data_IF_702819753116
#
_entry.id   IF_702819753116
#
_cell.length_a   1.000
_cell.length_b   1.000
_cell.length_c   1.000
_cell.angle_alpha   90.00
_cell.angle_beta   90.00
_cell.angle_gamma   90.00
#
_symmetry.space_group_name_H-M   'P 1'
#
loop_
_entity.id
_entity.type
_entity.pdbx_description
1 polymer ?
#
# COMPACT_ATOMS: atom_id res chain seq x y z
N UNK A 1 -18.81 2.42 23.62
CA UNK A 1 -18.63 0.96 24.34
C UNK A 1 -19.71 -0.08 23.29
N UNK A 2 -21.00 -0.23 22.80
CA UNK A 2 -21.07 -1.51 22.10
C UNK A 2 -20.71 -1.84 20.94
N UNK A 3 -19.99 -0.74 20.11
CA UNK A 3 -18.94 -1.37 18.76
C UNK A 3 -17.86 -1.65 18.77
N UNK A 4 -17.06 -0.76 20.10
CA UNK A 4 -15.82 -1.52 21.07
C UNK A 4 -16.22 -3.08 21.36
N UNK A 5 -16.87 -3.48 21.66
CA UNK A 5 -17.65 -5.18 22.11
C UNK A 5 -17.82 -6.11 20.92
N UNK A 6 -18.54 -5.24 19.69
CA UNK A 6 -19.12 -5.71 18.88
C UNK A 6 -17.91 -5.91 17.72
N UNK A 7 -16.35 -4.93 17.71
CA UNK A 7 -15.65 -5.36 17.23
C UNK A 7 -14.85 -6.22 17.25
N UNK A 8 -14.52 -6.37 18.59
CA UNK A 8 -13.54 -7.14 19.90
C UNK A 8 -14.64 -8.61 19.47
N UNK A 9 -15.37 -9.09 19.52
CA UNK A 9 -16.45 -10.00 19.04
C UNK A 9 -15.81 -10.84 17.82
N UNK A 10 -15.93 -9.95 16.69
CA UNK A 10 -16.25 -10.12 15.34
C UNK A 10 -14.46 -10.24 15.26
N UNK A 11 -13.48 -9.77 16.05
CA UNK A 11 -11.82 -10.23 16.06
C UNK A 11 -11.39 -11.36 16.05
N UNK A 12 -12.40 -12.30 17.72
CA UNK A 12 -12.30 -13.18 17.70
C UNK A 12 -12.85 -14.37 17.20
N UNK A 13 -14.36 -14.01 16.67
CA UNK A 13 -14.77 -15.22 15.46
C UNK A 13 -13.61 -15.33 14.84
N UNK A 14 -13.02 -14.09 13.76
CA UNK A 14 -12.36 -14.36 12.62
C UNK A 14 -10.91 -15.54 13.46
N UNK A 15 -10.69 -15.17 14.78
CA UNK A 15 -9.37 -15.90 14.96
C UNK A 15 -9.47 -17.33 14.72
N UNK A 16 -10.11 -17.63 15.13
CA UNK A 16 -10.96 -19.08 15.16
C UNK A 16 -10.17 -19.71 14.03
N UNK A 17 -11.23 -19.28 12.76
CA UNK A 17 -10.82 -19.94 11.32
C UNK A 17 -8.89 -19.70 10.70
N UNK A 18 -8.78 -18.55 10.91
CA UNK A 18 -7.61 -17.94 10.51
C UNK A 18 -6.60 -18.38 11.24
N UNK A 19 -6.60 -18.52 12.33
CA UNK A 19 -5.24 -18.66 13.21
C UNK A 19 -5.56 -20.37 13.80
N UNK A 20 -6.36 -20.37 14.76
CA UNK A 20 -6.77 -21.87 15.46
C UNK A 20 -7.03 -23.35 13.70
N UNK A 21 -7.45 -22.77 13.26
CA UNK A 21 -7.85 -24.42 12.76
C UNK A 21 -6.71 -24.43 11.77
N UNK A 22 -5.97 -23.51 11.07
CA UNK A 22 -5.00 -24.16 10.27
C UNK A 22 -3.76 -24.22 10.92
N UNK A 23 -3.51 -24.20 12.05
CA UNK A 23 -2.50 -24.60 12.90
C UNK A 23 -2.96 -26.02 13.49
N UNK A 24 -4.62 -26.02 14.56
CA UNK A 24 -4.59 -27.59 14.65
C UNK A 24 -4.75 -28.97 14.18
N UNK A 25 -5.09 -28.42 12.69
CA UNK A 25 -5.33 -29.21 11.10
C UNK A 25 -4.51 -29.67 11.06
N UNK A 26 -2.99 -29.02 10.79
CA UNK A 26 -1.85 -28.99 10.39
C UNK A 26 -0.87 -30.17 11.72
N UNK A 27 -0.82 -29.76 12.94
CA UNK A 27 -0.81 -30.67 14.20
C UNK A 27 -1.33 -32.00 13.81
N UNK A 28 -2.61 -32.32 13.38
CA UNK A 28 -2.99 -33.40 13.29
C UNK A 28 -2.24 -33.95 12.06
N UNK A 29 -2.64 -33.68 11.35
CA UNK A 29 -1.85 -34.31 9.72
C UNK A 29 -0.60 -34.65 10.13
N UNK A 30 -0.08 -33.73 10.90
CA UNK A 30 1.19 -33.99 10.81
C UNK A 30 2.16 -35.20 11.94
N UNK A 31 0.78 -35.84 12.96
CA UNK A 31 0.37 -36.58 14.00
C UNK A 31 1.34 -36.11 15.35
N UNK A 32 1.37 -35.04 15.72
CA UNK A 32 1.99 -34.37 16.76
C UNK A 32 1.34 -34.37 18.10
N UNK A 33 1.78 -34.58 19.18
CA UNK A 33 1.10 -35.03 20.39
C UNK A 33 0.79 -33.84 20.96
N UNK A 34 -0.13 -34.16 22.09
CA UNK A 34 -0.32 -33.12 22.65
C UNK A 34 0.55 -31.66 23.13
N UNK A 35 1.51 -32.25 23.51
CA UNK A 35 2.57 -31.43 24.13
C UNK A 35 3.28 -30.65 22.65
N UNK A 36 3.44 -31.21 21.79
CA UNK A 36 4.11 -30.24 20.40
C UNK A 36 2.96 -29.68 20.20
N UNK A 37 1.38 -29.78 19.83
CA UNK A 37 0.78 -29.29 19.53
C UNK A 37 0.66 -27.92 20.01
N UNK A 38 0.65 -27.74 21.54
CA UNK A 38 0.57 -27.01 22.31
C UNK A 38 1.51 -26.31 22.35
N UNK A 39 3.25 -27.00 21.95
CA UNK A 39 4.21 -25.44 21.93
C UNK A 39 4.38 -24.40 20.49
N UNK A 40 3.13 -25.70 19.53
CA UNK A 40 2.96 -24.34 18.24
C UNK A 40 1.69 -23.93 18.72
N UNK A 41 1.04 -24.03 18.97
CA UNK A 41 -0.26 -24.05 18.82
C UNK A 41 -0.89 -22.28 19.93
N UNK A 42 0.18 -22.28 21.01
CA UNK A 42 0.03 -20.93 22.26
C UNK A 42 0.63 -19.92 21.17
N UNK A 43 2.25 -19.98 21.08
CA UNK A 43 2.41 -19.13 19.99
C UNK A 43 2.22 -18.67 19.25
N UNK A 44 1.92 -18.79 17.83
CA UNK A 44 1.25 -18.84 17.01
C UNK A 44 -0.42 -18.20 17.21
N UNK A 45 -0.60 -18.48 18.09
CA UNK A 45 -2.35 -18.45 17.97
C UNK A 45 -2.41 -16.91 18.90
N UNK A 46 -1.44 -17.07 19.72
CA UNK A 46 -1.55 -15.56 20.47
C UNK A 46 -0.76 -14.72 20.74
N UNK A 47 0.30 -14.66 18.70
CA UNK A 47 1.41 -13.84 18.36
C UNK A 47 0.36 -12.27 18.23
N UNK A 48 -0.60 -12.14 17.51
CA UNK A 48 -1.14 -11.18 17.18
C UNK A 48 -1.77 -10.30 18.29
N UNK A 49 -2.13 -10.70 19.19
CA UNK A 49 -2.25 -10.32 20.57
C UNK A 49 -1.71 -10.01 21.37
N UNK A 50 -0.10 -10.52 21.85
CA UNK A 50 0.74 -10.17 21.89
C UNK A 50 1.03 -8.80 21.01
N UNK A 51 1.75 -9.01 19.72
CA UNK A 51 2.52 -7.90 19.02
C UNK A 51 1.81 -6.89 19.26
N UNK A 52 -0.07 -6.55 18.89
CA UNK A 52 -0.56 -5.62 18.99
C UNK A 52 -0.88 -4.89 20.42
N UNK A 53 -0.81 -5.53 21.48
CA UNK A 53 -0.92 -5.06 22.29
C UNK A 53 0.67 -4.51 23.45
N UNK A 54 1.37 -5.25 22.93
CA UNK A 54 2.87 -5.32 24.11
C UNK A 54 3.99 -4.81 22.94
N UNK A 55 4.17 -5.09 21.56
CA UNK A 55 5.02 -4.83 20.97
C UNK A 55 4.93 -3.57 19.75
N UNK A 56 3.67 -2.84 19.74
CA UNK A 56 3.76 -1.72 18.98
C UNK A 56 4.54 -0.84 18.57
N UNK A 57 5.41 -0.94 19.78
CA UNK A 57 6.38 0.48 19.22
C UNK A 57 7.54 0.21 19.22
N UNK A 58 7.90 -1.69 19.62
CA UNK A 58 9.35 -1.85 19.24
C UNK A 58 9.98 -2.00 17.73
N UNK A 59 11.12 -1.02 18.30
CA UNK A 59 11.62 -0.35 16.96
C UNK A 59 13.09 -1.49 16.53
N UNK A 60 13.39 -1.75 17.49
CA UNK A 60 15.09 -2.76 17.40
C UNK A 60 14.90 -3.99 18.31
N UNK A 61 15.84 -4.36 18.46
CA UNK A 61 16.06 -5.81 19.07
C UNK A 61 15.16 -7.21 18.90
N UNK A 62 15.30 -7.44 20.04
CA UNK A 62 14.37 -9.00 20.08
C UNK A 62 13.00 -8.71 19.74
N UNK A 63 12.20 -7.95 20.74
CA UNK A 63 10.58 -7.79 20.37
C UNK A 63 10.39 -6.82 19.06
N UNK A 64 11.30 -6.20 18.07
CA UNK A 64 11.14 -6.19 16.63
C UNK A 64 10.58 -7.25 15.77
N UNK A 65 11.58 -8.12 16.35
CA UNK A 65 12.04 -9.41 15.15
C UNK A 65 10.16 -10.45 16.19
N UNK A 66 10.62 -10.09 17.07
CA UNK A 66 8.93 -10.63 17.71
C UNK A 66 8.03 -10.39 17.07
N UNK A 67 7.95 -8.70 16.89
CA UNK A 67 6.69 -8.58 16.18
C UNK A 67 6.55 -8.69 14.97
N UNK A 68 7.79 -8.81 13.99
CA UNK A 68 8.00 -9.14 12.50
C UNK A 68 7.53 -10.74 12.10
N UNK A 69 8.02 -11.81 13.17
CA UNK A 69 7.46 -12.59 13.06
C UNK A 69 6.03 -13.01 13.25
N UNK A 70 5.59 -12.32 13.83
CA UNK A 70 3.98 -12.18 14.26
C UNK A 70 3.16 -11.43 13.17
N UNK A 71 3.76 -10.27 12.39
CA UNK A 71 2.71 -9.58 11.58
C UNK A 71 3.26 -10.65 10.07
N UNK A 72 4.76 -11.27 9.87
CA UNK A 72 4.73 -12.74 8.72
C UNK A 72 3.74 -13.56 9.04
N UNK A 73 3.55 -14.01 10.47
CA UNK A 73 2.19 -15.15 10.41
C UNK A 73 0.89 -15.14 10.60
N UNK A 74 0.67 -13.06 10.45
CA UNK A 74 -0.60 -12.73 9.85
C UNK A 74 -1.09 -12.69 8.11
N UNK A 75 0.18 -13.02 7.75
CA UNK A 75 0.59 -12.64 5.97
C UNK A 75 0.22 -13.93 5.61
N UNK A 76 0.70 -15.60 6.76
CA UNK A 76 0.90 -16.82 6.14
C UNK A 76 -0.34 -17.31 6.60
N UNK A 77 -1.32 -17.12 7.88
CA UNK A 77 -2.22 -18.16 8.14
C UNK A 77 -3.20 -17.80 7.06
N UNK A 78 -4.22 -16.69 6.42
CA UNK A 78 -4.69 -16.97 5.82
C UNK A 78 -4.80 -17.46 4.36
N UNK A 79 -3.19 -17.66 3.77
CA UNK A 79 -2.84 -18.15 2.72
C UNK A 79 -3.42 -19.98 3.33
N UNK A 80 -2.46 -20.15 4.48
CA UNK A 80 -2.28 -21.74 4.77
C UNK A 80 -3.95 -21.99 5.03
N UNK A 81 -4.74 -21.35 5.49
CA UNK A 81 -6.36 -21.54 5.66
C UNK A 81 -6.77 -22.05 4.55
N UNK A 82 -6.77 -21.30 2.87
CA UNK A 82 -7.22 -21.33 1.72
C UNK A 82 -6.58 -22.89 1.07
N UNK A 83 -5.36 -23.35 1.21
CA UNK A 83 -4.69 -24.18 1.53
C UNK A 83 -5.10 -25.20 2.16
N UNK A 84 -5.40 -25.51 3.12
CA UNK A 84 -6.24 -26.63 4.10
C UNK A 84 -7.25 -26.81 3.44
N UNK A 85 -8.17 -25.60 3.19
CA UNK A 85 -9.70 -26.13 2.76
C UNK A 85 -9.57 -26.35 1.05
N UNK A 86 -8.73 -26.40 0.41
CA UNK A 86 -8.82 -27.22 -0.76
C UNK A 86 -8.22 -28.15 -0.60
N UNK A 87 -7.52 -28.43 0.16
CA UNK A 87 -6.52 -30.04 0.72
C UNK A 87 -7.49 -30.88 1.37
N UNK A 88 -8.77 -30.37 2.29
CA UNK A 88 -9.50 -31.58 2.56
C UNK A 88 -10.29 -32.50 2.17
N UNK A 89 -10.55 -32.14 1.08
CA UNK A 89 -11.85 -33.29 0.17
C UNK A 89 -10.53 -34.31 -0.36
N UNK A 90 -9.87 -34.29 -1.10
CA UNK A 90 -8.50 -34.94 -1.29
C UNK A 90 -8.30 -35.79 -0.19
N UNK A 91 -7.83 -35.25 0.61
CA UNK A 91 -7.47 -36.04 2.15
C UNK A 91 -8.57 -36.80 2.80
N UNK A 92 -9.79 -36.26 2.37
CA UNK A 92 -11.20 -37.12 3.04
C UNK A 92 -11.52 -38.26 2.06
N UNK A 93 -10.93 -38.07 0.21
CA UNK A 93 -11.36 -39.36 -0.03
C UNK A 93 -10.03 -40.24 -0.21
N UNK A 94 -9.19 -40.35 0.31
CA UNK A 94 -8.11 -41.06 0.52
C UNK A 94 -7.18 -40.65 -0.51
N UNK A 95 -7.31 -39.62 -1.06
CA UNK A 95 -5.95 -39.74 -2.62
C UNK A 95 -5.05 -39.25 -2.16
N UNK A 96 -5.05 -38.50 -0.94
CA UNK A 96 -3.56 -37.79 -0.37
C UNK A 96 -3.67 -38.49 1.01
N UNK A 97 -2.35 -39.00 1.59
CA UNK A 97 -2.27 -39.10 2.82
C UNK A 97 -2.17 -38.00 3.55
N UNK A 98 -2.86 -37.76 4.60
CA UNK A 98 -2.66 -36.84 5.52
C UNK A 98 -1.46 -36.13 6.15
N UNK A 99 -0.02 -37.05 6.36
CA UNK A 99 1.04 -36.70 6.55
C UNK A 99 1.55 -35.74 5.64
N UNK A 100 1.30 -37.10 3.94
CA UNK A 100 2.17 -36.36 3.04
C UNK A 100 1.36 -35.13 2.56
N UNK A 101 -0.03 -34.78 2.81
CA UNK A 101 -0.45 -33.36 2.50
C UNK A 101 -0.13 -31.98 3.33
N UNK A 102 -0.34 -32.81 4.64
CA UNK A 102 0.45 -31.80 5.92
C UNK A 102 1.91 -31.47 5.21
N UNK A 103 3.01 -32.36 4.71
CA UNK A 103 4.54 -31.66 4.65
C UNK A 103 4.47 -31.16 3.33
N UNK A 104 3.34 -31.47 2.16
CA UNK A 104 3.38 -30.43 0.96
C UNK A 104 2.60 -28.86 0.98
N UNK A 105 1.90 -28.97 2.29
CA UNK A 105 1.72 -27.42 2.76
C UNK A 105 2.29 -26.77 3.29
N UNK A 106 3.34 -27.21 4.26
CA UNK A 106 4.27 -26.57 4.61
C UNK A 106 5.67 -26.35 4.02
N UNK A 107 5.77 -27.15 3.14
CA UNK A 107 7.12 -26.60 1.74
C UNK A 107 6.34 -25.73 1.07
N UNK A 108 5.29 -25.80 0.81
CA UNK A 108 4.34 -25.20 -0.21
C UNK A 108 4.31 -23.67 0.50
N UNK A 109 3.75 -23.46 1.48
CA UNK A 109 3.43 -22.31 2.46
C UNK A 109 5.29 -21.49 3.17
N UNK A 110 5.97 -22.34 3.18
CA UNK A 110 7.51 -21.54 3.21
C UNK A 110 8.03 -21.19 1.50
N UNK A 111 7.89 -21.47 0.78
CA UNK A 111 8.18 -21.43 -0.61
C UNK A 111 7.48 -19.76 -0.89
N UNK A 112 6.12 -20.46 -1.49
CA UNK A 112 4.99 -18.98 -1.05
C UNK A 112 5.64 -17.59 -0.34
N UNK A 113 6.08 -18.00 1.08
CA UNK A 113 6.64 -16.78 2.24
C UNK A 113 7.81 -16.62 1.63
N UNK A 114 8.62 -17.43 1.37
CA UNK A 114 9.88 -16.68 1.05
C UNK A 114 9.77 -15.64 -0.55
N UNK A 115 8.83 -16.03 -1.32
CA UNK A 115 8.94 -15.61 -2.74
C UNK A 115 8.01 -14.26 -2.17
N UNK A 116 6.99 -13.93 -1.45
CA UNK A 116 6.80 -13.29 -1.32
C UNK A 116 6.98 -12.14 -0.49
N UNK A 117 7.98 -12.58 0.74
CA UNK A 117 9.08 -11.45 0.67
C UNK A 117 9.86 -10.84 0.09
N UNK A 118 10.57 -11.97 -0.82
CA UNK A 118 11.57 -11.64 -1.66
C UNK A 118 10.87 -10.40 -3.03
N UNK A 119 9.62 -10.29 -2.74
CA UNK A 119 8.72 -9.50 -3.83
C UNK A 119 8.22 -8.31 -3.27
N UNK A 120 8.01 -8.31 -1.99
CA UNK A 120 7.82 -6.93 -1.12
C UNK A 120 9.43 -6.27 -0.82
N UNK A 121 10.20 -7.01 -1.12
CA UNK A 121 11.31 -5.75 -0.95
C UNK A 121 12.24 -5.26 -2.32
N UNK A 122 11.02 -6.07 -3.61
CA UNK A 122 11.62 -5.32 -4.55
C UNK A 122 10.66 -4.83 -6.08
N UNK A 123 10.15 -3.47 -5.67
CA UNK A 123 9.34 -2.70 -6.30
C UNK A 123 9.72 -2.76 -7.32
N UNK A 124 8.62 -2.71 -8.55
CA UNK A 124 9.23 -2.85 -9.99
C UNK A 124 8.84 -1.17 -9.92
N UNK A 125 9.51 -0.58 -10.94
CA UNK A 125 9.22 0.50 -12.06
C UNK A 125 8.18 0.33 -12.69
N UNK A 126 6.97 0.86 -13.46
CA UNK A 126 5.80 0.93 -14.03
C UNK A 126 5.89 2.45 -14.68
N UNK A 127 5.68 1.67 -15.99
CA UNK A 127 6.00 3.76 -16.64
C UNK A 127 4.18 3.50 -17.14
N UNK A 128 3.58 4.69 -16.92
CA UNK A 128 2.34 5.27 -18.01
C UNK A 128 2.33 6.30 -18.64
N UNK A 129 2.52 5.86 -19.71
CA UNK A 129 2.55 7.32 -20.91
C UNK A 129 0.94 7.89 -21.32
N UNK A 130 0.77 8.89 -21.33
CA UNK A 130 -0.01 9.76 -21.88
C UNK A 130 0.19 11.17 -22.60
N UNK A 131 -1.21 11.56 -23.21
CA UNK A 131 -0.51 12.48 -23.77
C UNK A 131 -1.83 14.01 -23.91
N UNK A 132 -1.19 15.25 -22.98
CA UNK A 132 -1.84 16.03 -23.25
C UNK A 132 -1.60 17.21 -24.23
N UNK A 133 -2.85 18.14 -24.71
CA UNK A 133 -2.76 19.46 -25.14
C UNK A 133 -2.05 20.10 -24.01
N UNK A 134 -2.20 20.10 -22.71
CA UNK A 134 -1.92 21.34 -22.12
C UNK A 134 -0.43 21.67 -21.55
N UNK A 135 1.00 20.32 -22.04
CA UNK A 135 1.68 20.51 -22.27
C UNK A 135 2.76 20.67 -23.60
N UNK A 136 3.65 21.16 -23.23
CA UNK A 136 4.59 22.11 -24.88
C UNK A 136 6.02 21.08 -25.09
N UNK A 137 6.28 20.49 -24.01
CA UNK A 137 7.30 19.74 -23.82
C UNK A 137 6.77 18.36 -23.13
N UNK A 138 7.87 17.31 -23.11
CA UNK A 138 7.73 15.65 -22.24
C UNK A 138 7.94 16.13 -20.75
N UNK A 139 6.96 16.11 -20.30
CA UNK A 139 6.91 15.64 -18.70
C UNK A 139 6.92 14.57 -18.39
N UNK A 140 7.87 14.62 -17.38
CA UNK A 140 8.30 13.15 -16.52
C UNK A 140 7.94 13.12 -15.17
N UNK A 141 7.44 12.62 -14.33
CA UNK A 141 7.08 12.37 -12.90
C UNK A 141 7.43 11.42 -11.92
N UNK A 142 7.79 11.19 -11.18
CA UNK A 142 7.26 9.26 -10.44
C UNK A 142 6.19 9.94 -9.36
N UNK A 143 5.66 8.52 -9.19
CA UNK A 143 4.95 8.42 -7.60
C UNK A 143 5.45 7.19 -7.20
N UNK A 144 5.31 7.04 -5.92
CA UNK A 144 5.74 6.57 -5.03
C UNK A 144 4.45 6.65 -4.00
N UNK A 145 3.80 5.51 -3.05
CA UNK A 145 2.83 5.85 -2.22
C UNK A 145 2.97 4.67 -1.49
N UNK A 146 2.38 4.68 -0.28
CA UNK A 146 1.85 3.51 0.80
C UNK A 146 3.74 2.93 0.88
N UNK A 147 3.98 3.74 1.46
CA UNK A 147 5.79 3.49 1.90
C UNK A 147 5.77 2.89 3.38
N UNK A 148 5.15 3.06 3.78
CA UNK A 148 4.72 2.36 5.30
C UNK A 148 6.17 2.64 6.08
N UNK A 149 7.11 3.78 6.23
CA UNK A 149 8.28 3.90 7.24
C UNK A 149 7.49 3.44 8.82
N UNK A 150 8.12 2.86 9.27
CA UNK A 150 7.42 2.30 10.93
C UNK A 150 7.47 0.44 10.48
N UNK A 151 6.38 0.29 9.68
CA UNK A 151 6.69 -1.31 9.13
C UNK A 151 7.40 -1.56 8.40
N UNK A 152 7.92 -0.44 7.47
CA UNK A 152 9.08 -0.64 6.66
C UNK A 152 10.49 0.19 6.89
N UNK A 153 11.56 -0.49 6.73
CA UNK A 153 13.03 0.53 7.70
C UNK A 153 13.42 1.28 6.02
N UNK A 154 14.13 2.12 7.13
CA UNK A 154 14.95 3.13 6.41
C UNK A 154 15.90 2.85 5.05
N UNK A 155 16.63 1.54 5.29
CA UNK A 155 17.32 0.78 4.24
C UNK A 155 16.19 0.85 3.09
N UNK A 156 15.16 0.27 3.72
CA UNK A 156 14.34 -0.19 2.42
C UNK A 156 13.18 1.13 1.49
N UNK A 157 13.39 2.06 2.19
CA UNK A 157 13.37 3.85 1.77
C UNK A 157 14.50 4.03 1.25
N UNK A 158 15.90 3.72 1.28
CA UNK A 158 16.88 4.44 0.43
C UNK A 158 16.89 3.71 -0.33
N UNK A 159 16.04 2.14 -0.71
CA UNK A 159 16.53 1.10 -2.19
C UNK A 159 15.36 1.78 -2.92
N UNK A 160 14.84 2.32 -2.33
CA UNK A 160 13.35 2.93 -3.35
C UNK A 160 13.74 4.40 -3.99
N UNK A 161 14.72 5.23 -2.92
CA UNK A 161 14.93 5.95 -3.27
C UNK A 161 16.06 6.07 -4.22
N UNK A 162 17.19 5.11 -4.28
CA UNK A 162 18.27 4.90 -5.26
C UNK A 162 17.48 4.18 -6.74
N UNK A 163 16.31 4.08 -6.72
CA UNK A 163 15.55 3.75 -8.11
C UNK A 163 15.07 4.59 -8.57
N UNK A 164 14.15 5.90 -7.61
CA UNK A 164 14.02 7.41 -8.20
C UNK A 164 14.86 8.23 -8.96
N UNK A 165 16.37 7.95 -8.16
CA UNK A 165 17.34 8.91 -8.61
C UNK A 165 17.61 8.11 -10.04
N UNK A 166 17.25 7.26 -10.10
CA UNK A 166 17.69 6.31 -11.72
C UNK A 166 16.96 6.67 -13.01
N UNK A 167 15.79 7.42 -11.96
CA UNK A 167 14.85 8.17 -13.15
C UNK A 167 15.38 9.22 -13.71
N UNK A 168 15.31 9.39 -14.97
CA UNK A 168 14.88 10.86 -15.55
C UNK A 168 14.14 11.44 -15.56
N UNK A 169 13.14 12.18 -13.96
CA UNK A 169 12.07 13.10 -13.88
C UNK A 169 12.19 14.48 -13.37
N UNK A 170 11.18 14.82 -13.98
CA UNK A 170 10.97 16.31 -13.43
C UNK A 170 11.15 16.74 -12.07
N UNK A 171 10.29 16.09 -11.18
CA UNK A 171 9.74 15.84 -9.89
C UNK A 171 8.95 14.27 -9.16
N UNK A 172 8.88 14.12 -7.77
CA UNK A 172 8.36 12.91 -7.02
C UNK A 172 7.38 13.65 -6.73
N UNK A 173 5.89 12.86 -6.82
CA UNK A 173 5.07 12.86 -5.77
C UNK A 173 4.85 11.80 -4.42
N UNK A 174 4.84 11.90 -3.61
CA UNK A 174 4.88 11.22 -2.71
C UNK A 174 2.71 10.91 -2.32
N UNK A 175 2.21 10.67 -2.62
CA UNK A 175 0.65 10.22 -2.55
C UNK A 175 0.01 9.37 -1.00
N UNK A 176 0.61 10.08 0.33
CA UNK A 176 0.32 9.69 1.46
C UNK A 176 0.44 8.09 1.77
N UNK A 177 0.30 7.76 2.70
CA UNK A 177 0.58 6.38 3.93
C UNK A 177 2.59 6.32 3.75
N UNK A 178 2.72 7.41 3.65
CA UNK A 178 4.64 7.17 3.80
C UNK A 178 5.18 7.01 4.94
N UNK A 179 4.35 7.42 6.41
CA UNK A 179 4.86 7.00 7.46
C UNK A 179 3.69 6.37 8.41
N UNK A 180 3.64 4.89 8.52
CA UNK A 180 2.83 4.52 9.76
C UNK A 180 2.98 4.23 10.93
N UNK A 181 4.19 4.75 11.99
CA UNK A 181 4.58 4.85 13.14
C UNK A 181 4.68 6.42 14.02
N UNK A 182 4.21 6.30 15.00
CA UNK A 182 4.75 7.38 15.79
C UNK A 182 5.98 7.33 15.75
N UNK A 183 6.75 8.81 15.92
CA UNK A 183 8.03 8.63 16.83
C UNK A 183 9.20 8.43 15.38
N UNK A 184 8.50 7.92 14.24
CA UNK A 184 9.77 7.99 13.32
C UNK A 184 10.77 8.64 12.94
N UNK A 185 11.93 8.65 13.16
CA UNK A 185 12.96 9.89 13.41
C UNK A 185 13.30 10.32 12.32
N UNK A 186 13.84 11.63 11.90
CA UNK A 186 14.57 12.51 10.75
C UNK A 186 15.67 11.26 9.96
N UNK A 187 16.08 10.72 10.66
CA UNK A 187 17.17 9.90 10.45
C UNK A 187 16.89 8.76 9.47
N UNK A 188 15.67 8.00 9.75
CA UNK A 188 14.82 7.18 9.42
C UNK A 188 14.38 7.43 8.02
N UNK A 189 14.09 8.76 7.90
CA UNK A 189 13.47 9.07 6.79
C UNK A 189 15.13 10.09 5.86
N UNK A 190 15.72 10.25 6.10
CA UNK A 190 16.86 11.04 5.45
C UNK A 190 17.44 10.46 4.18
N UNK A 191 17.19 9.49 4.06
CA UNK A 191 16.80 8.87 1.67
C UNK A 191 16.47 10.21 1.49
N UNK A 192 15.73 11.22 1.70
CA UNK A 192 14.69 12.06 1.05
C UNK A 192 15.39 13.53 0.96
N UNK A 193 16.40 13.28 1.36
CA UNK A 193 17.40 14.07 1.43
C UNK A 193 18.65 14.39 -0.04
N UNK A 194 18.27 12.51 -0.22
CA UNK A 194 19.11 12.36 -1.67
C UNK A 194 18.28 12.24 -3.00
N UNK A 195 17.02 12.71 -2.85
CA UNK A 195 16.13 13.41 -3.90
C UNK A 195 16.82 14.39 -4.91
N UNK A 196 16.97 14.08 -5.94
CA UNK A 196 17.55 15.22 -6.96
C UNK A 196 16.83 16.15 -7.43
N UNK A 197 15.16 16.09 -7.59
CA UNK A 197 14.19 16.55 -8.24
C UNK A 197 13.61 17.23 -6.58
N UNK A 198 12.46 17.97 -6.99
CA UNK A 198 11.01 18.72 -5.94
C UNK A 198 10.38 17.35 -5.57
N UNK A 199 9.86 17.32 -4.45
CA UNK A 199 9.39 16.35 -4.03
C UNK A 199 8.04 17.06 -3.27
N UNK A 200 6.96 16.14 -3.61
CA UNK A 200 5.32 17.13 -3.32
C UNK A 200 4.61 15.45 -2.59
N UNK A 201 4.12 16.35 -1.82
CA UNK A 201 3.78 15.16 -0.69
C UNK A 201 2.09 15.55 -0.53
N UNK A 202 0.91 14.87 -0.30
CA UNK A 202 -0.03 14.69 0.22
C UNK A 202 -0.74 13.83 1.21
N UNK A 203 -1.52 14.07 2.15
CA UNK A 203 -0.88 12.90 3.43
C UNK A 203 -2.47 11.94 2.91
N UNK A 204 -1.67 10.43 3.74
CA UNK A 204 -2.51 9.31 3.33
C UNK A 204 -3.82 9.57 5.05
N UNK A 205 -4.09 8.36 4.99
CA UNK A 205 -5.16 7.80 6.50
C UNK A 205 -4.32 7.97 7.82
N UNK A 206 -2.80 7.00 7.19
CA UNK A 206 -1.79 6.65 8.45
C UNK A 206 -1.43 7.93 9.24
N UNK A 207 -0.78 8.81 8.47
CA UNK A 207 -0.71 10.18 9.13
C UNK A 207 -1.38 10.56 9.61
N UNK A 208 -2.83 10.66 9.27
CA UNK A 208 -3.90 11.25 10.50
C UNK A 208 -3.99 10.40 12.13
N UNK A 209 -3.53 9.21 11.91
CA UNK A 209 -3.74 8.16 12.91
C UNK A 209 -2.71 7.98 13.69
N UNK A 210 -1.51 9.06 13.17
CA UNK A 210 -0.18 8.91 14.02
C UNK A 210 -0.32 10.21 14.55
N UNK A 211 1.47 10.87 14.90
CA UNK A 211 1.61 12.19 15.11
C UNK A 211 2.00 12.99 13.76
N UNK A 212 0.76 13.79 12.94
CA UNK A 212 0.61 14.54 12.05
C UNK A 212 1.51 15.34 12.04
N UNK A 213 1.28 16.47 13.03
CA UNK A 213 2.04 17.58 12.96
C UNK A 213 3.58 17.38 13.12
N UNK A 214 4.27 16.44 13.89
CA UNK A 214 5.65 16.27 14.35
C UNK A 214 6.16 15.52 12.70
N UNK A 215 5.42 14.78 11.87
CA UNK A 215 5.61 14.03 10.57
C UNK A 215 5.80 15.45 9.53
N UNK A 216 4.51 16.22 9.62
CA UNK A 216 4.97 17.09 8.38
C UNK A 216 6.10 18.40 8.60
N UNK A 217 6.32 18.30 9.74
CA UNK A 217 7.29 19.37 10.25
C UNK A 217 8.74 18.53 9.99
N UNK A 218 9.04 17.03 10.21
CA UNK A 218 9.75 15.98 9.75
C UNK A 218 10.04 16.30 8.21
N UNK A 219 9.24 16.32 7.47
CA UNK A 219 9.21 16.65 5.98
C UNK A 219 9.56 17.69 5.66
N UNK A 220 9.13 18.72 6.03
CA UNK A 220 9.49 20.31 6.13
C UNK A 220 10.72 19.93 5.90
N UNK A 221 11.67 19.59 7.37
CA UNK A 221 12.74 19.92 7.56
C UNK A 221 13.71 19.10 6.49
N UNK A 222 13.33 17.93 5.94
CA UNK A 222 13.64 17.40 4.28
C UNK A 222 13.37 17.83 3.24
N UNK A 223 13.08 19.27 3.13
CA UNK A 223 12.86 19.59 1.71
C UNK A 223 11.10 19.19 1.08
N UNK A 224 10.99 18.40 1.66
CA UNK A 224 9.31 18.00 1.01
C UNK A 224 8.56 18.99 0.87
N UNK A 225 7.49 20.05 -0.16
CA UNK A 225 6.58 20.19 -0.11
C UNK A 225 5.22 19.46 0.18
N UNK A 226 4.79 20.16 1.33
CA UNK A 226 3.55 19.37 1.86
C UNK A 226 2.25 20.34 0.84
N UNK A 227 1.36 19.22 0.44
CA UNK A 227 0.29 19.79 0.27
C UNK A 227 -0.87 19.21 0.99
N UNK A 228 -1.40 20.62 1.90
CA UNK A 228 -2.39 20.32 2.59
C UNK A 228 -3.83 21.08 1.97
N UNK A 229 -4.52 20.51 0.99
CA UNK A 229 -5.60 21.19 0.50
C UNK A 229 -5.41 22.02 -0.12
N UNK A 230 -4.11 22.46 -0.88
CA UNK A 230 -3.99 23.35 -1.77
C UNK A 230 -2.96 22.91 -2.71
N UNK A 231 -3.36 24.28 -3.50
CA UNK A 231 -2.39 24.20 -4.85
C UNK A 231 -0.79 24.72 -4.82
N UNK A 232 -0.19 24.31 -5.90
CA UNK A 232 1.51 24.60 -5.99
C UNK A 232 1.30 24.46 -7.88
N UNK A 233 2.50 25.20 -8.23
CA UNK A 233 2.87 25.29 -9.25
C UNK A 233 4.21 24.22 -10.47
N UNK A 234 4.66 23.73 -10.58
CA UNK A 234 5.77 23.28 -11.37
C UNK A 234 5.42 23.58 -12.67
N UNK A 235 6.61 24.42 -13.12
CA UNK A 235 6.29 24.40 -14.75
C UNK A 235 5.30 24.93 -15.25
N UNK A 236 4.40 23.66 -16.44
CA UNK A 236 3.14 23.75 -16.85
C UNK A 236 2.53 23.15 -16.22
N UNK A 237 2.28 22.49 -15.08
CA UNK A 237 1.99 21.67 -14.47
C UNK A 237 0.98 22.43 -13.11
N UNK A 238 -0.26 22.82 -12.39
CA UNK A 238 -0.22 22.61 -11.40
C UNK A 238 -0.88 21.65 -10.65
N UNK A 239 -0.25 21.64 -9.49
CA UNK A 239 -0.25 20.07 -8.30
C UNK A 239 -1.47 20.75 -6.97
N UNK A 240 -2.17 19.68 -7.19
CA UNK A 240 -2.89 20.01 -6.14
C UNK A 240 -3.34 18.72 -4.96
N UNK A 241 -2.65 18.99 -3.62
CA UNK A 241 -2.87 18.08 -2.65
C UNK A 241 -3.85 18.48 -2.00
N UNK A 242 -4.87 16.90 -1.98
CA UNK A 242 -5.85 16.90 -0.81
C UNK A 242 -5.75 16.11 0.23
N UNK A 243 -6.31 16.67 1.15
CA UNK A 243 -5.68 15.65 2.50
C UNK A 243 -7.14 14.65 2.66
N UNK A 244 -6.75 13.40 3.15
CA UNK A 244 -7.54 12.59 2.87
C UNK A 244 -8.49 12.52 4.34
N UNK A 245 -9.41 12.49 4.17
CA UNK A 245 -10.67 12.21 5.12
C UNK A 245 -11.31 10.85 4.91
N UNK A 246 -12.49 10.60 5.86
CA UNK A 246 -13.35 9.28 5.58
C UNK A 246 -14.57 9.98 4.93
N UNK A 247 -14.50 11.26 4.78
CA UNK A 247 -15.72 11.44 4.05
C UNK A 247 -16.03 11.44 2.39
N UNK A 248 -16.72 10.68 1.74
CA UNK A 248 -16.83 10.30 0.69
C UNK A 248 -16.93 11.48 -0.34
N UNK A 249 -17.66 12.43 0.07
CA UNK A 249 -17.09 13.69 -0.60
C UNK A 249 -16.27 14.76 -0.24
N UNK A 250 -15.27 14.15 -0.15
CA UNK A 250 -14.12 15.02 0.37
C UNK A 250 -13.19 16.06 -1.04
N UNK A 251 -12.97 15.28 -1.97
CA UNK A 251 -12.16 15.26 -3.07
C UNK A 251 -13.13 16.74 -3.74
N UNK A 252 -14.76 16.70 -3.59
CA UNK A 252 -15.94 17.11 -4.20
C UNK A 252 -15.40 18.76 -3.74
N UNK A 253 -15.04 18.67 -2.37
CA UNK A 253 -15.43 19.49 -1.16
C UNK A 253 -14.39 20.62 -1.52
N UNK A 254 -13.08 19.92 -1.49
CA UNK A 254 -12.12 20.21 -1.75
C UNK A 254 -11.44 21.00 -2.99
N UNK A 255 -12.16 20.95 -3.90
CA UNK A 255 -11.88 21.23 -5.20
C UNK A 255 -12.63 22.51 -5.52
N UNK A 256 -13.67 22.55 -4.62
CA UNK A 256 -14.78 23.55 -4.82
C UNK A 256 -13.73 25.16 -4.10
N UNK A 257 -13.29 24.99 -3.20
CA UNK A 257 -12.48 26.10 -2.68
C UNK A 257 -11.12 26.46 -3.24
N UNK A 258 -10.85 25.22 -4.34
CA UNK A 258 -9.43 25.73 -4.89
C UNK A 258 -9.36 26.32 -6.25
N UNK A 259 -8.43 27.77 -6.54
CA UNK A 259 -8.38 27.95 -7.59
C UNK A 259 -7.72 26.76 -8.64
N UNK A 260 -8.39 26.65 -9.81
CA UNK A 260 -8.04 25.60 -10.61
C UNK A 260 -7.77 26.04 -12.36
N UNK A 261 -6.66 26.10 -12.71
CA UNK A 261 -6.41 26.82 -14.28
C UNK A 261 -6.70 25.82 -15.32
N UNK A 262 -7.79 26.30 -15.65
CA UNK A 262 -7.86 24.99 -17.23
C UNK A 262 -6.67 25.37 -18.07
N UNK A 263 -5.70 26.06 -18.16
CA UNK A 263 -4.57 25.94 -19.10
C UNK A 263 -3.65 25.08 -19.08
N UNK A 264 -3.12 24.53 -17.63
CA UNK A 264 -2.02 23.76 -16.83
C UNK A 264 -2.61 22.71 -17.22
N UNK A 265 -1.81 21.42 -17.23
CA UNK A 265 -2.09 20.56 -16.81
C UNK A 265 -2.17 19.95 -15.52
N UNK A 266 -3.50 19.78 -15.01
CA UNK A 266 -4.16 19.74 -13.67
C UNK A 266 -3.93 18.06 -12.96
N UNK A 267 -3.01 18.14 -12.01
CA UNK A 267 -1.90 16.85 -11.33
C UNK A 267 -2.50 17.10 -9.96
N UNK A 268 -3.60 16.01 -9.49
CA UNK A 268 -4.29 15.58 -8.25
C UNK A 268 -3.75 14.84 -7.86
N UNK A 269 -3.16 14.90 -6.06
CA UNK A 269 -2.84 14.32 -5.86
C UNK A 269 -3.47 13.55 -4.27
N UNK A 270 -4.23 12.64 -4.29
CA UNK A 270 -5.12 12.31 -3.37
C UNK A 270 -4.90 10.67 -2.97
N UNK A 271 -4.87 10.37 -1.62
CA UNK A 271 -4.14 9.19 -1.67
C UNK A 271 -5.61 7.84 -2.06
N UNK A 272 -6.75 8.35 -1.57
CA UNK A 272 -7.80 7.31 -1.66
C UNK A 272 -8.37 7.13 -3.27
N UNK A 273 -8.33 6.02 -3.91
CA UNK A 273 -8.98 6.28 -5.29
C UNK A 273 -10.86 6.29 -5.19
N UNK A 274 -11.12 7.25 -4.66
CA UNK A 274 -12.47 7.77 -5.00
C UNK A 274 -13.06 9.87 -5.48
N UNK A 275 -13.38 9.84 -5.86
CA UNK A 275 -13.97 11.03 -6.37
C UNK A 275 -13.51 11.41 -7.52
N UNK A 276 -13.38 10.42 -8.32
CA UNK A 276 -13.19 10.77 -9.76
C UNK A 276 -13.86 11.36 -10.71
N UNK A 277 -15.42 11.23 -10.55
CA UNK A 277 -16.32 12.23 -11.16
C UNK A 277 -16.24 13.32 -10.72
N UNK A 278 -16.00 14.02 -9.25
CA UNK A 278 -15.76 15.44 -8.96
C UNK A 278 -14.47 15.98 -9.40
N UNK A 279 -12.96 15.13 -9.57
CA UNK A 279 -12.34 15.36 -10.14
C UNK A 279 -12.51 16.45 -11.61
N UNK A 280 -13.32 15.22 -12.16
CA UNK A 280 -13.40 15.18 -13.77
C UNK A 280 -14.42 16.85 -13.79
N UNK A 281 -15.46 16.89 -13.17
CA UNK A 281 -16.01 18.49 -12.85
C UNK A 281 -15.19 19.19 -12.86
N UNK A 282 -14.46 19.24 -11.91
CA UNK A 282 -13.51 20.52 -11.58
C UNK A 282 -11.98 20.33 -12.94
N UNK A 283 -11.92 19.69 -13.48
CA UNK A 283 -10.96 19.88 -14.93
C UNK A 283 -9.78 19.24 -14.53
N UNK A 284 -9.57 18.67 -13.42
CA UNK A 284 -8.41 17.85 -13.42
C UNK A 284 -8.50 16.71 -14.73
N UNK A 285 -6.70 16.76 -14.72
CA UNK A 285 -6.39 15.78 -15.74
C UNK A 285 -5.83 14.38 -15.21
N UNK A 286 -5.40 14.56 -14.50
CA UNK A 286 -4.66 12.87 -13.78
C UNK A 286 -4.99 13.13 -12.22
N UNK A 287 -5.63 12.43 -11.97
CA UNK A 287 -5.85 11.89 -10.50
C UNK A 287 -4.73 10.82 -9.96
N UNK A 288 -3.90 10.85 -8.56
CA UNK A 288 -3.24 10.17 -8.82
C UNK A 288 -3.40 9.57 -7.24
N UNK A 289 -3.68 7.71 -6.76
CA UNK A 289 -3.90 7.37 -5.82
C UNK A 289 -3.15 6.16 -5.33
N UNK A 290 -3.18 5.86 -4.09
CA UNK A 290 -2.73 4.50 -3.42
C UNK A 290 -3.68 3.89 -2.44
N UNK A 291 -3.48 3.47 -1.73
CA UNK A 291 -4.36 2.85 -0.77
C UNK A 291 -4.76 1.57 -0.24
N UNK A 292 -4.96 1.01 -1.65
CA UNK A 292 -5.63 -0.25 -1.69
C UNK A 292 -4.65 -1.74 -1.59
N UNK A 293 -3.66 -1.33 -1.77
CA UNK A 293 -2.43 -2.12 -2.17
C UNK A 293 -2.72 -3.16 -3.00
N UNK A 294 -3.64 -3.30 -3.70
CA UNK A 294 -4.15 -4.15 -4.10
C UNK A 294 -4.72 -5.33 -3.62
N UNK A 295 -5.15 -5.05 -2.31
CA UNK A 295 -5.05 -6.34 -1.40
C UNK A 295 -4.01 -7.35 -0.46
N UNK A 296 -2.56 -6.51 -1.25
CA UNK A 296 -1.18 -6.83 -1.13
C UNK A 296 -0.99 -8.77 -0.76
N UNK A 297 -1.93 -9.75 -0.42
CA UNK A 297 -1.70 -10.65 -0.08
C UNK A 297 -3.09 -11.29 -0.83
N UNK A 298 -2.61 -12.57 -1.65
CA UNK A 298 -3.85 -13.09 -1.96
C UNK A 298 -4.18 -14.06 -0.59
N UNK A 299 -5.87 -14.25 -0.41
CA UNK A 299 -7.13 -13.91 -1.52
C UNK A 299 -7.60 -12.77 -1.02
N UNK A 300 -6.73 -11.59 0.17
CA UNK A 300 -7.19 -10.24 0.16
C UNK A 300 -7.46 -9.04 -0.71
N UNK A 301 -7.30 -9.51 -1.96
CA UNK A 301 -6.96 -9.26 -3.17
C UNK A 301 -8.73 -9.29 -3.54
N UNK A 302 -9.51 -10.25 -3.20
CA UNK A 302 -10.75 -10.31 -3.62
C UNK A 302 -11.58 -9.30 -2.91
N UNK A 303 -11.62 -9.31 -1.68
CA UNK A 303 -11.96 -8.66 -0.60
C UNK A 303 -12.05 -7.30 -0.82
N UNK A 304 -10.58 -6.69 -1.25
CA UNK A 304 -10.13 -5.20 -1.28
C UNK A 304 -11.14 -4.91 -2.81
N UNK A 305 -11.24 -5.93 -3.75
CA UNK A 305 -11.73 -5.43 -4.89
C UNK A 305 -13.35 -5.54 -4.70
N UNK A 306 -13.87 -6.32 -3.47
CA UNK A 306 -15.45 -5.56 -3.13
C UNK A 306 -15.40 -4.39 -2.52
N UNK A 307 -14.87 -4.02 -1.68
CA UNK A 307 -14.58 -2.51 -1.34
C UNK A 307 -14.28 -1.66 -1.86
N UNK A 308 -13.37 -1.44 -3.19
CA UNK A 308 -12.72 -0.50 -3.56
C UNK A 308 -13.05 -1.05 -4.67
N UNK A 309 -14.11 -0.61 -5.58
CA UNK A 309 -14.36 -0.95 -7.45
C UNK A 309 -13.15 -0.26 -8.25
N UNK A 310 -12.47 0.86 -7.65
CA UNK A 310 -11.05 1.10 -8.41
C UNK A 310 -9.46 0.51 -7.38
N UNK A 311 -9.14 -0.78 -7.68
CA UNK A 311 -8.19 -1.20 -6.72
C UNK A 311 -6.72 -1.02 -7.65
N UNK A 312 -6.21 -0.69 -8.59
CA UNK A 312 -4.77 -1.08 -9.01
C UNK A 312 -5.01 -0.88 -11.06
N UNK A 313 -4.32 0.21 -11.44
CA UNK A 313 -4.74 0.66 -13.02
C UNK A 313 -4.84 1.86 -13.19
N UNK A 314 -5.09 2.09 -14.42
CA UNK A 314 -5.56 3.46 -15.16
C UNK A 314 -7.15 3.03 -15.27
N UNK A 315 -7.84 4.17 -14.66
CA UNK A 315 -9.83 4.85 -15.07
C UNK A 315 -9.53 5.55 -15.55
N UNK A 316 -11.01 6.15 -16.12
CA UNK A 316 -11.46 7.45 -16.95
C UNK A 316 -12.64 7.67 -16.96
N UNK A 317 -12.81 8.86 -16.59
CA UNK A 317 -13.92 9.48 -16.30
C UNK A 317 -13.68 11.00 -17.47
N UNK A 318 -14.90 10.86 -18.85
CA UNK A 318 -14.65 12.27 -19.35
C UNK A 318 -13.38 12.01 -19.71
N UNK A 319 -12.28 13.46 -19.64
CA UNK A 319 -11.25 13.58 -19.83
C UNK A 319 -10.33 13.39 -19.17
N UNK A 320 -10.30 13.00 -17.75
CA UNK A 320 -10.56 12.39 -16.46
C UNK A 320 -9.26 11.58 -16.16
N UNK A 321 -8.30 11.29 -16.10
CA UNK A 321 -7.64 9.78 -15.43
C UNK A 321 -7.18 10.08 -14.04
N UNK A 322 -7.83 8.26 -13.66
CA UNK A 322 -7.31 8.27 -12.31
C UNK A 322 -6.77 7.12 -12.58
N UNK A 323 -4.91 7.01 -11.99
CA UNK A 323 -4.20 6.01 -11.55
C UNK A 323 -4.33 5.72 -10.13
N UNK A 324 -4.36 4.04 -10.22
CA UNK A 324 -3.91 3.94 -8.44
C UNK A 324 -2.62 2.91 -8.94
N UNK A 325 -2.28 3.16 -7.81
CA UNK A 325 -0.93 2.43 -7.53
C UNK A 325 -1.14 1.37 -6.74
N UNK A 326 -0.79 0.34 -6.65
CA UNK A 326 -0.76 -0.86 -5.51
C UNK A 326 0.09 -0.63 -4.62
N UNK A 327 0.86 0.62 -4.63
CA UNK A 327 1.82 1.20 -3.14
C UNK A 327 2.64 0.63 -3.58
N UNK A 328 3.97 1.26 -3.31
CA UNK A 328 5.54 0.97 -3.21
C UNK A 328 6.45 0.24 -2.13
N UNK A 329 5.55 0.27 -1.02
CA UNK A 329 6.27 -0.48 0.42
C UNK A 329 5.18 -2.04 0.65
N UNK A 330 4.93 -1.87 1.67
CA UNK A 330 4.24 -2.98 1.99
C UNK A 330 2.99 -2.59 3.84
N UNK A 331 1.80 -2.56 4.08
CA UNK A 331 1.39 -2.25 5.17
C UNK A 331 1.09 -3.97 6.20
N UNK A 332 1.71 -3.43 7.82
CA UNK A 332 1.86 -4.82 8.11
C UNK A 332 2.57 -5.82 8.18
N UNK A 333 2.57 -7.39 7.19
CA UNK A 333 3.21 -8.27 7.07
C UNK A 333 4.29 -7.70 5.89
N UNK A 334 5.62 -7.82 5.87
CA UNK A 334 6.33 -7.58 4.41
C UNK A 334 5.95 -8.39 3.83
N UNK A 335 5.03 -8.94 3.18
CA UNK A 335 4.89 -9.87 2.06
C UNK A 335 3.63 -9.24 0.91
N UNK A 336 4.08 -9.49 0.06
CA UNK A 336 3.12 -9.49 -1.44
C UNK A 336 3.26 -10.86 -2.29
N UNK A 337 2.42 -11.03 -2.58
CA UNK A 337 1.43 -12.65 -3.16
C UNK A 337 0.10 -12.12 -4.05
N UNK A 338 0.11 -12.17 -5.46
CA UNK A 338 -0.63 -11.82 -6.05
C UNK A 338 -1.07 -10.04 -6.51
N UNK A 339 0.26 -9.40 -6.20
CA UNK A 339 0.93 -7.88 -6.07
C UNK A 339 1.79 -7.58 -5.90
N UNK A 340 2.13 -6.40 -6.91
CA UNK A 340 3.83 -6.30 -6.60
C UNK A 340 3.97 -4.60 -6.39
N UNK A 341 4.67 -4.73 -5.45
CA UNK A 341 4.70 -2.99 -4.97
C UNK A 341 5.83 -2.34 -6.01
N UNK A 342 5.04 -0.78 -6.41
CA UNK A 342 5.99 -0.17 -7.57
C UNK A 342 6.46 1.08 -7.54
N UNK A 343 7.05 1.63 -7.95
CA UNK A 343 7.40 3.09 -8.17
C UNK A 343 6.83 3.28 -9.43
N UNK A 344 5.75 4.13 -9.86
CA UNK A 344 5.31 4.57 -11.08
C UNK A 344 6.10 5.85 -11.93
N UNK A 345 6.44 5.46 -12.96
CA UNK A 345 6.75 6.78 -13.85
C UNK A 345 5.84 7.06 -15.10
N UNK A 346 5.45 8.44 -14.58
CA UNK A 346 4.75 8.86 -15.88
C UNK A 346 5.12 10.10 -16.92
N UNK A 347 4.84 9.70 -17.80
CA UNK A 347 5.71 10.53 -19.40
C UNK A 347 4.68 11.02 -19.70
N UNK A 348 3.91 12.84 -20.02
CA UNK A 348 3.05 13.03 -20.40
C UNK A 348 4.02 13.52 -21.86
N UNK A 349 3.30 13.52 -22.87
CA UNK A 349 3.93 14.10 -24.11
C UNK A 349 2.81 15.23 -24.64
N UNK A 350 3.39 15.77 -25.19
CA UNK A 350 2.57 17.18 -25.83
C UNK A 350 1.42 16.12 -27.03
N UNK A 351 0.52 16.54 -27.35
CA UNK A 351 -0.33 15.96 -28.25
C UNK A 351 -0.56 17.19 -29.10
N UNK A 352 0.26 16.83 -29.95
CA UNK A 352 0.32 18.21 -31.19
C UNK A 352 -1.29 17.99 -32.30
N UNK A 353 -1.83 19.24 -32.08
CA UNK A 353 -3.31 19.17 -32.72
C UNK A 353 -2.39 18.53 -34.25
N UNK A 354 -2.91 18.12 -35.04
CA UNK A 354 -2.65 17.53 -36.18
C UNK A 354 -3.47 19.13 -37.11
N UNK A 355 -2.46 19.81 -37.56
CA UNK A 355 -3.49 20.95 -38.12
C UNK A 355 -4.30 20.50 -39.91
N UNK A 356 -5.26 20.09 -39.85
CA UNK A 356 -5.33 19.68 -40.59
C UNK A 356 -5.61 21.57 -41.64
N UNK A 357 -4.40 21.79 -42.15
CA UNK A 357 -4.75 22.92 -43.55
C UNK A 357 -5.47 22.08 -44.67
N UNK A 358 -6.69 21.96 -44.69
CA UNK A 358 -7.75 21.86 -45.88
C UNK A 358 -7.26 22.52 -46.93
N UNK A 359 -7.10 21.83 -48.34
CA UNK A 359 -6.47 22.68 -49.08
C UNK A 359 -7.45 23.73 -50.01
#
# INVERSE_FOLDING_TARGET
>A
MKRRHQFLAFALLLQIPLFAYPILRLCQWLRMDGVQTAAVFLPLFFSQIVARLYLQHASHGPMFWLRRSADLWLGISPLLLCMLVATELPVALGWIAEYTAAQALVCLAFALTAYSVLNAYSPSVVEIKLSSTKVTSTLRFAQITDVHIGSRTSAFLSRVMQKVNRLDIDFLCITGDFIDATGVSEQALSALRCCRVPVYFSIGNHERYEDLDAILQRLNRLGVSVLRSRTTTHGEVQLIGIDDADNPSQVQRELATLDIDPKRFVLLLYHRPRGLRAAAEAGVDLMISGHTHNGQIVPFNFVVGRVFKKTVGLFQEGMTRLYVSPGTGTWGPVMRLGSRGEVTLFEIRPLTQSINVAP
#
